data_IF_205116864366
#
_entry.id   IF_205116864366
#
_cell.length_a   1.000
_cell.length_b   1.000
_cell.length_c   1.000
_cell.angle_alpha   90.00
_cell.angle_beta   90.00
_cell.angle_gamma   90.00
#
_symmetry.space_group_name_H-M   'P 1'
#
loop_
_entity.id
_entity.type
_entity.pdbx_description
1 polymer ?
#
# COMPACT_ATOMS: atom_id res chain seq x y z
N UNK A 1 -5.92 17.90 3.40
CA UNK A 1 -5.18 17.29 3.61
C UNK A 1 -5.84 16.23 2.41
N UNK A 2 -4.79 15.94 1.20
CA UNK A 2 -5.06 14.81 0.14
C UNK A 2 -5.07 13.47 0.47
N UNK A 3 -5.50 12.72 0.34
CA UNK A 3 -5.05 10.88 0.80
C UNK A 3 -5.40 10.45 -0.96
N UNK A 4 -4.24 10.58 -0.93
CA UNK A 4 -3.47 9.77 -2.33
C UNK A 4 -4.04 8.44 -2.50
N UNK A 5 -3.16 7.48 -1.86
CA UNK A 5 -3.65 6.32 -1.58
C UNK A 5 -5.01 5.47 -1.13
N UNK A 6 -5.69 6.65 -0.26
CA UNK A 6 -6.82 5.90 0.53
C UNK A 6 -6.93 5.11 1.43
N UNK A 7 -5.37 5.32 2.13
CA UNK A 7 -4.82 3.70 3.05
C UNK A 7 -5.39 5.24 4.66
N UNK A 8 -5.71 6.24 4.24
CA UNK A 8 -6.09 6.70 5.79
C UNK A 8 -7.32 5.77 6.49
N UNK A 9 -8.25 5.63 6.14
CA UNK A 9 -9.39 4.88 6.50
C UNK A 9 -8.93 3.81 7.35
N UNK A 10 -8.18 2.95 6.71
CA UNK A 10 -7.85 2.20 7.18
C UNK A 10 -6.39 2.01 8.57
N UNK A 11 -6.04 2.92 8.20
CA UNK A 11 -5.28 3.48 9.53
C UNK A 11 -5.46 3.85 10.74
N UNK A 12 -7.24 4.68 10.32
CA UNK A 12 -7.91 5.41 11.46
C UNK A 12 -8.60 4.30 12.15
N UNK A 13 -9.08 3.23 11.40
CA UNK A 13 -9.36 1.89 12.12
C UNK A 13 -9.12 1.36 12.61
N UNK A 14 -7.30 0.65 12.21
CA UNK A 14 -6.39 -0.25 13.16
C UNK A 14 -6.09 0.74 13.97
N UNK A 15 -5.76 1.76 13.85
CA UNK A 15 -5.57 2.75 15.45
C UNK A 15 -6.55 3.06 16.57
N UNK A 16 -7.70 3.67 15.98
CA UNK A 16 -8.88 3.37 16.93
C UNK A 16 -9.30 2.11 17.45
N UNK A 17 -9.38 0.92 17.05
CA UNK A 17 -9.41 -0.44 17.36
C UNK A 17 -8.77 -0.69 18.69
N UNK A 18 -7.47 -0.13 19.23
CA UNK A 18 -6.75 0.09 20.60
C UNK A 18 -6.43 -1.33 20.35
N UNK A 19 -6.88 -2.11 20.81
CA UNK A 19 -6.80 -3.53 20.95
C UNK A 19 -7.51 -4.93 19.72
N UNK A 20 -6.45 -5.02 18.99
CA UNK A 20 -6.82 -5.68 17.58
C UNK A 20 -7.41 -7.19 18.00
N UNK A 21 -7.06 -7.45 18.73
CA UNK A 21 -7.31 -8.64 19.48
C UNK A 21 -9.06 -8.69 19.71
N UNK A 22 -9.32 -7.98 20.65
CA UNK A 22 -10.73 -7.76 20.85
C UNK A 22 -11.53 -6.98 19.76
N UNK A 23 -11.13 -6.42 18.73
CA UNK A 23 -11.73 -6.00 17.90
C UNK A 23 -11.82 -7.16 16.31
N UNK A 24 -10.77 -8.42 16.62
CA UNK A 24 -10.80 -9.89 15.86
C UNK A 24 -12.11 -10.64 16.38
N UNK A 25 -12.08 -10.37 18.00
CA UNK A 25 -13.27 -11.13 18.43
C UNK A 25 -14.86 -10.75 17.98
N UNK A 26 -14.87 -9.52 18.49
CA UNK A 26 -15.87 -8.89 17.78
C UNK A 26 -16.35 -9.10 16.66
N UNK A 27 -15.47 -8.99 15.74
CA UNK A 27 -15.91 -9.14 14.11
C UNK A 27 -15.90 -10.65 13.10
N UNK A 28 -15.66 -11.60 14.46
CA UNK A 28 -15.47 -13.18 14.46
C UNK A 28 -14.29 -14.02 13.46
N UNK A 29 -13.22 -12.36 13.45
CA UNK A 29 -12.24 -12.84 12.91
C UNK A 29 -10.93 -13.36 13.85
N UNK A 30 -11.27 -14.17 15.25
CA UNK A 30 -10.37 -14.63 15.94
C UNK A 30 -9.54 -15.89 15.21
N UNK A 31 -9.96 -16.04 14.45
CA UNK A 31 -9.13 -17.08 13.46
C UNK A 31 -7.93 -17.37 12.39
N UNK A 32 -7.98 -15.97 11.52
CA UNK A 32 -7.61 -15.34 10.87
C UNK A 32 -6.02 -15.85 11.10
N UNK A 33 -5.02 -16.35 9.96
CA UNK A 33 -3.54 -16.36 10.42
C UNK A 33 -2.52 -15.51 9.24
N UNK A 34 -3.72 -14.67 8.50
CA UNK A 34 -3.00 -13.73 7.67
C UNK A 34 -3.72 -12.75 7.53
N UNK A 35 -3.17 -11.26 7.18
CA UNK A 35 -3.20 -10.25 6.77
C UNK A 35 -2.31 -9.82 5.52
N UNK A 36 -3.44 -9.71 4.41
CA UNK A 36 -2.70 -8.70 3.38
C UNK A 36 -3.23 -7.45 3.18
N UNK A 37 -2.03 -6.18 2.89
CA UNK A 37 -3.03 -5.21 2.61
C UNK A 37 -1.88 -4.86 1.00
N UNK A 38 -2.88 -4.63 -0.14
CA UNK A 38 -2.54 -4.31 -1.64
C UNK A 38 -2.98 -2.68 -1.87
N UNK A 39 -1.78 -1.89 -1.98
CA UNK A 39 -1.91 -0.39 -2.23
C UNK A 39 -1.18 -0.58 -2.97
N UNK A 40 -2.02 -0.15 -4.08
CA UNK A 40 -1.83 0.61 -5.73
C UNK A 40 -1.82 2.07 -5.59
N UNK A 41 -0.46 2.58 -5.84
CA UNK A 41 0.55 3.65 -5.97
C UNK A 41 0.31 4.01 -7.81
N UNK A 42 -0.42 4.41 -8.18
CA UNK A 42 -0.39 4.80 -9.66
C UNK A 42 0.05 6.41 -10.35
N UNK A 43 0.71 6.82 -8.86
CA UNK A 43 1.41 8.35 -9.28
C UNK A 43 1.93 8.51 -10.28
N UNK A 44 1.28 9.52 -11.09
CA UNK A 44 2.20 10.23 -12.30
C UNK A 44 3.31 10.94 -12.18
N UNK A 45 4.59 11.14 -12.69
CA UNK A 45 5.48 11.84 -12.46
C UNK A 45 5.33 13.24 -13.35
N UNK A 46 5.64 14.51 -12.23
CA UNK A 46 5.22 15.90 -12.95
C UNK A 46 6.13 16.08 -14.18
N UNK A 47 5.93 16.21 -15.59
CA UNK A 47 6.44 16.03 -16.41
C UNK A 47 7.46 18.04 -16.50
N UNK A 48 7.20 18.67 -15.49
CA UNK A 48 8.56 19.76 -15.05
C UNK A 48 9.47 19.31 -14.28
N UNK A 49 10.21 18.70 -15.25
CA UNK A 49 12.23 19.28 -15.15
C UNK A 49 12.65 20.25 -14.55
N UNK A 50 12.53 20.88 -13.57
CA UNK A 50 12.59 22.23 -13.09
C UNK A 50 13.99 22.50 -13.44
N UNK A 51 14.52 21.76 -12.79
CA UNK A 51 16.66 21.54 -13.23
C UNK A 51 17.12 21.84 -14.47
N UNK A 52 16.15 21.40 -15.68
CA UNK A 52 16.77 21.70 -16.94
C UNK A 52 16.36 22.80 -17.59
N UNK A 53 15.68 23.67 -17.02
CA UNK A 53 15.26 25.41 -17.60
C UNK A 53 16.06 26.52 -17.21
N UNK A 54 16.95 26.99 -18.42
CA UNK A 54 18.05 27.94 -18.57
C UNK A 54 16.95 29.17 -18.34
N UNK A 55 16.16 28.97 -18.07
CA UNK A 55 15.23 30.76 -18.22
C UNK A 55 14.26 30.44 -17.00
N UNK A 56 13.70 31.47 -16.49
CA UNK A 56 12.57 31.48 -15.83
C UNK A 56 11.36 30.55 -15.69
N UNK A 57 10.81 29.58 -14.76
CA UNK A 57 9.97 28.49 -15.19
C UNK A 57 8.25 28.65 -15.53
N UNK A 58 8.04 28.54 -16.15
CA UNK A 58 6.47 29.13 -16.48
C UNK A 58 5.44 29.06 -15.66
N UNK A 59 5.19 30.16 -15.54
CA UNK A 59 3.98 29.80 -14.20
C UNK A 59 3.09 28.49 -13.86
N UNK A 60 2.68 28.12 -15.01
CA UNK A 60 1.49 26.87 -15.02
C UNK A 60 2.48 25.71 -14.37
N UNK A 61 3.73 25.27 -14.60
CA UNK A 61 4.73 24.73 -14.61
C UNK A 61 5.11 24.89 -13.09
N UNK A 62 5.53 25.77 -12.39
CA UNK A 62 5.57 26.24 -11.20
C UNK A 62 4.24 25.68 -10.56
N UNK A 63 3.09 25.57 -10.55
CA UNK A 63 2.08 25.75 -10.18
C UNK A 63 2.19 23.88 -10.20
N UNK A 64 2.02 23.53 -10.79
CA UNK A 64 2.12 22.08 -11.26
C UNK A 64 3.30 21.63 -9.94
N UNK A 65 3.92 21.97 -10.25
CA UNK A 65 5.30 21.38 -8.99
C UNK A 65 5.16 21.51 -7.87
N UNK A 66 4.40 23.18 -7.54
CA UNK A 66 4.33 22.88 -6.16
C UNK A 66 2.94 21.99 -5.62
N UNK A 67 2.25 21.66 -6.34
CA UNK A 67 1.38 20.42 -6.03
C UNK A 67 1.73 19.04 -5.86
N UNK A 68 2.46 19.01 -6.98
CA UNK A 68 3.04 17.58 -6.83
C UNK A 68 3.97 17.02 -6.15
N UNK A 69 5.17 17.67 -5.45
CA UNK A 69 6.49 17.65 -4.22
C UNK A 69 5.53 17.03 -3.62
N UNK A 70 4.31 18.07 -2.43
CA UNK A 70 3.79 17.25 -1.33
C UNK A 70 3.25 16.05 -1.25
N UNK A 71 2.19 15.87 -2.22
CA UNK A 71 1.93 14.73 -2.70
C UNK A 71 2.90 13.45 -2.83
N UNK A 72 4.21 13.56 -3.08
CA UNK A 72 5.02 12.56 -3.23
C UNK A 72 5.70 12.36 -1.79
N UNK A 73 5.61 13.16 -0.90
CA UNK A 73 5.95 12.76 0.25
C UNK A 73 5.14 12.55 1.09
N UNK A 74 4.16 13.02 1.18
CA UNK A 74 2.64 12.26 1.59
C UNK A 74 2.03 10.97 1.44
N UNK A 75 2.74 10.30 0.56
CA UNK A 75 2.59 8.76 -0.44
C UNK A 75 3.48 8.28 0.35
N UNK A 76 4.69 9.07 0.89
CA UNK A 76 5.94 7.94 1.03
C UNK A 76 5.86 7.64 2.59
N UNK A 77 4.97 9.27 3.73
CA UNK A 77 4.68 8.96 4.87
C UNK A 77 3.16 8.22 4.87
N UNK A 78 2.47 8.39 3.57
CA UNK A 78 1.50 7.13 4.31
C UNK A 78 1.79 5.61 4.03
N UNK A 79 2.62 4.85 3.15
CA UNK A 79 3.16 4.35 3.35
C UNK A 79 3.91 3.70 4.51
N UNK A 80 4.52 4.71 4.58
CA UNK A 80 5.34 4.26 6.28
C UNK A 80 4.52 4.43 7.34
N UNK A 81 3.07 4.97 7.89
CA UNK A 81 2.27 4.71 8.83
C UNK A 81 1.08 3.67 8.25
N UNK A 82 1.37 2.89 7.25
CA UNK A 82 0.45 1.80 7.05
C UNK A 82 1.52 0.77 7.34
N UNK A 83 2.90 0.71 7.30
CA UNK A 83 3.57 -0.50 8.01
C UNK A 83 3.21 -0.47 8.88
N UNK A 84 3.95 0.93 9.64
CA UNK A 84 3.99 0.82 11.47
C UNK A 84 2.81 0.31 11.74
N UNK A 85 1.57 0.26 11.47
CA UNK A 85 0.14 0.07 11.77
C UNK A 85 0.07 -1.47 11.76
N UNK A 86 0.37 -1.81 10.60
CA UNK A 86 0.25 -3.22 10.69
C UNK A 86 0.76 -3.68 11.75
N UNK A 87 2.41 -3.21 11.49
CA UNK A 87 3.23 -3.89 12.84
C UNK A 87 2.35 -4.08 14.24
N UNK A 88 2.13 -3.01 14.75
CA UNK A 88 1.25 -3.07 15.56
C UNK A 88 -0.06 -3.81 16.23
N UNK A 89 -0.49 -3.66 14.35
CA UNK A 89 -2.26 -4.69 14.56
C UNK A 89 -1.53 -6.46 14.91
N UNK A 90 -0.73 -6.68 14.47
CA UNK A 90 0.59 -7.82 14.38
C UNK A 90 0.73 -8.52 15.73
N UNK A 91 0.73 -7.25 16.55
CA UNK A 91 1.45 -7.51 17.80
C UNK A 91 0.32 -7.30 18.83
N UNK A 92 -0.74 -7.00 18.58
CA UNK A 92 -1.20 -6.89 19.40
C UNK A 92 -2.24 -8.31 19.21
N UNK A 93 -2.63 -8.53 17.83
CA UNK A 93 -3.30 -9.37 17.88
C UNK A 93 -2.77 -11.30 18.40
N UNK A 94 -1.64 -10.80 17.80
CA UNK A 94 -0.48 -12.32 18.76
C UNK A 94 -0.81 -12.44 20.12
N UNK A 95 -0.54 -11.38 20.65
CA UNK A 95 -0.09 -11.17 22.27
C UNK A 95 -1.59 -11.12 23.00
N UNK A 96 -3.07 -10.53 22.39
CA UNK A 96 -3.80 -10.62 22.90
C UNK A 96 -4.35 -12.34 22.46
N UNK A 97 -4.01 -12.75 20.90
CA UNK A 97 -5.00 -14.22 20.39
C UNK A 97 -3.55 -15.01 22.06
N UNK A 98 -2.26 -15.22 22.27
CA UNK A 98 -2.18 -15.95 23.27
C UNK A 98 -2.59 -15.96 25.06
N UNK A 99 -2.43 -14.08 25.00
CA UNK A 99 -2.79 -14.20 26.62
C UNK A 99 -4.89 -14.73 26.87
N UNK A 100 -5.42 -15.09 25.68
CA UNK A 100 -6.92 -15.04 25.92
C UNK A 100 -7.09 -16.75 25.91
N UNK A 101 -6.07 -17.39 25.18
CA UNK A 101 -5.72 -19.17 25.16
C UNK A 101 -5.56 -19.21 26.47
N UNK A 102 -4.61 -18.89 27.08
CA UNK A 102 -3.62 -18.96 28.52
C UNK A 102 -4.63 -19.02 29.24
N UNK A 103 -5.29 -17.81 29.36
CA UNK A 103 -5.95 -17.35 30.12
C UNK A 103 -7.85 -18.03 30.61
N UNK A 104 -7.87 -19.32 29.51
CA UNK A 104 -9.09 -20.32 29.39
C UNK A 104 -8.15 -21.78 29.47
N UNK A 105 -7.05 -21.78 30.24
CA UNK A 105 -6.28 -23.35 30.38
C UNK A 105 -5.72 -23.95 28.87
N UNK A 106 -6.15 -23.35 27.65
CA UNK A 106 -6.14 -23.93 26.40
C UNK A 106 -4.47 -23.65 26.05
N UNK A 107 -4.31 -24.82 25.05
CA UNK A 107 -2.86 -24.68 24.68
C UNK A 107 -2.83 -23.60 23.68
N UNK A 108 -1.18 -22.88 24.03
CA UNK A 108 -0.65 -21.63 23.39
C UNK A 108 -0.33 -22.09 22.46
N UNK A 109 0.15 -23.33 22.08
CA UNK A 109 0.77 -23.71 20.95
C UNK A 109 0.16 -23.02 19.27
N UNK A 110 1.29 -22.50 19.01
CA UNK A 110 0.36 -21.55 17.18
C UNK A 110 0.08 -20.41 17.90
N UNK A 111 -0.37 -19.99 19.30
CA UNK A 111 -0.94 -18.67 19.25
C UNK A 111 -0.29 -17.38 18.58
N UNK A 112 0.83 -17.38 17.84
CA UNK A 112 1.87 -17.15 17.38
C UNK A 112 1.72 -17.09 15.90
N UNK A 113 1.26 -17.81 15.63
CA UNK A 113 0.87 -18.06 13.92
C UNK A 113 -0.42 -17.18 13.07
N UNK A 114 0.72 -16.26 12.99
CA UNK A 114 -0.18 -14.94 12.40
C UNK A 114 0.87 -13.79 11.61
N UNK A 115 0.66 -13.98 10.11
CA UNK A 115 1.23 -13.15 9.44
C UNK A 115 0.86 -11.98 9.16
N UNK A 116 1.30 -11.30 8.64
CA UNK A 116 1.17 -10.04 7.52
C UNK A 116 2.16 -9.47 6.28
N UNK A 117 1.24 -9.14 5.42
CA UNK A 117 2.01 -8.79 3.78
C UNK A 117 1.38 -7.57 3.57
N UNK A 118 2.51 -6.53 3.31
CA UNK A 118 2.41 -5.56 2.17
C UNK A 118 2.91 -5.59 1.11
N UNK A 119 2.14 -5.34 -0.09
CA UNK A 119 2.36 -5.67 -1.09
C UNK A 119 1.85 -4.48 -1.92
N UNK A 120 2.82 -3.77 -2.54
CA UNK A 120 3.13 -2.17 -3.02
C UNK A 120 3.14 -2.50 -4.43
N UNK A 121 1.90 -2.35 -5.47
CA UNK A 121 1.45 -2.01 -6.84
C UNK A 121 2.39 -0.53 -7.13
N UNK A 122 3.50 0.02 -7.69
CA UNK A 122 4.12 0.74 -7.86
C UNK A 122 4.67 0.91 -9.54
N UNK A 123 4.41 2.05 -9.98
CA UNK A 123 5.23 2.00 -11.53
C UNK A 123 6.92 2.09 -11.55
N UNK A 124 7.11 2.54 -10.39
CA UNK A 124 8.66 2.51 -10.48
C UNK A 124 9.17 0.72 -10.08
N UNK A 125 8.03 -0.28 -9.70
CA UNK A 125 8.45 -1.37 -9.64
C UNK A 125 8.57 -2.24 -11.23
N UNK A 126 8.34 -1.13 -12.18
CA UNK A 126 8.92 -2.13 -13.84
C UNK A 126 9.88 -1.87 -14.25
N UNK A 127 10.63 -2.76 -14.05
CA UNK A 127 11.66 -3.43 -14.75
C UNK A 127 12.41 -2.60 -15.97
N UNK A 128 11.67 -2.37 -16.82
CA UNK A 128 11.74 -2.12 -18.23
C UNK A 128 11.80 -0.49 -17.85
N UNK A 129 12.64 0.18 -18.15
CA UNK A 129 12.71 1.37 -17.94
C UNK A 129 11.84 2.52 -18.92
N UNK A 130 11.98 2.12 -20.55
CA UNK A 130 10.92 2.81 -21.63
C UNK A 130 9.37 2.64 -20.62
N UNK A 131 9.11 1.37 -20.26
CA UNK A 131 7.61 1.19 -20.27
C UNK A 131 7.32 1.96 -19.08
N UNK A 132 7.93 2.03 -18.03
CA UNK A 132 8.14 2.98 -16.76
C UNK A 132 7.59 4.41 -17.27
N UNK A 133 8.94 5.01 -17.50
CA UNK A 133 8.61 6.09 -17.93
C UNK A 133 7.37 6.45 -19.11
N UNK A 134 7.43 5.43 -20.17
CA UNK A 134 5.83 6.27 -20.44
C UNK A 134 4.71 6.20 -19.47
N UNK A 135 4.39 4.88 -18.81
CA UNK A 135 3.28 4.54 -18.00
C UNK A 135 3.16 6.04 -17.17
N UNK A 136 4.49 6.38 -16.50
CA UNK A 136 4.35 7.80 -15.66
C UNK A 136 4.52 8.29 -16.22
N UNK A 137 3.93 9.13 -17.51
CA UNK A 137 3.81 9.96 -17.79
C UNK A 137 2.51 10.01 -18.39
N UNK A 138 1.44 9.22 -18.12
CA UNK A 138 0.39 9.04 -18.34
C UNK A 138 -0.40 10.09 -17.83
N UNK A 139 -1.33 11.02 -18.51
CA UNK A 139 -2.34 11.87 -17.67
C UNK A 139 -2.84 11.33 -16.58
N UNK A 140 -2.74 12.40 -15.52
CA UNK A 140 -3.92 11.50 -14.78
C UNK A 140 -5.77 12.58 -15.24
N UNK A 141 -6.13 11.56 -15.83
CA UNK A 141 -7.47 11.51 -16.96
C UNK A 141 -8.42 10.73 -16.10
N UNK A 142 -9.72 11.14 -16.39
CA UNK A 142 -10.70 10.08 -16.38
C UNK A 142 -11.16 9.10 -17.42
N UNK A 143 -10.46 10.24 -18.82
CA UNK A 143 -10.61 9.31 -20.15
C UNK A 143 -9.36 9.27 -20.69
N UNK A 144 -9.00 7.76 -20.32
CA UNK A 144 -7.68 7.35 -20.93
C UNK A 144 -8.24 6.54 -22.35
N UNK A 145 -7.46 6.42 -22.91
CA UNK A 145 -7.49 5.60 -24.65
C UNK A 145 -7.46 4.00 -24.01
N UNK A 146 -8.44 3.20 -24.60
CA UNK A 146 -8.41 1.65 -24.25
C UNK A 146 -7.28 0.95 -23.89
N UNK A 147 -6.30 1.44 -25.03
CA UNK A 147 -5.21 0.74 -25.33
C UNK A 147 -3.57 0.83 -24.01
N UNK A 148 -3.96 2.12 -23.49
CA UNK A 148 -3.23 2.96 -21.97
C UNK A 148 -3.91 2.42 -20.87
N UNK A 149 -5.53 2.11 -20.76
CA UNK A 149 -5.82 1.15 -19.69
C UNK A 149 -5.40 -0.02 -19.39
N UNK A 150 -5.22 -0.96 -20.96
CA UNK A 150 -4.93 -2.03 -20.90
C UNK A 150 -3.26 -2.07 -20.73
N UNK A 151 -2.86 -0.87 -20.92
CA UNK A 151 -0.82 -1.61 -20.76
C UNK A 151 -1.20 -1.32 -18.72
N UNK A 152 -1.61 -0.36 -18.42
CA UNK A 152 -1.41 -0.45 -17.48
C UNK A 152 -1.74 -1.38 -16.06
N UNK A 153 -2.78 -2.18 -17.06
CA UNK A 153 -3.42 -3.44 -16.41
C UNK A 153 -2.50 -4.82 -16.46
N UNK A 154 -2.19 -4.56 -17.54
CA UNK A 154 -0.81 -5.22 -17.77
C UNK A 154 0.65 -5.06 -16.90
N UNK A 155 0.95 -4.20 -16.96
CA UNK A 155 1.76 -3.78 -15.84
C UNK A 155 1.45 -3.86 -14.16
N UNK A 156 0.10 -3.86 -13.65
CA UNK A 156 0.17 -4.18 -12.65
C UNK A 156 0.29 -5.46 -12.02
N UNK A 157 -0.38 -6.37 -13.45
CA UNK A 157 -0.57 -7.92 -13.34
C UNK A 157 0.96 -8.15 -13.18
N UNK A 158 1.73 -8.11 -13.98
CA UNK A 158 3.39 -7.85 -13.72
C UNK A 158 4.12 -7.62 -12.69
N UNK A 159 3.73 -6.48 -11.80
CA UNK A 159 3.98 -5.95 -10.93
C UNK A 159 3.82 -6.96 -9.43
N UNK A 160 3.12 -7.90 -9.64
CA UNK A 160 1.95 -8.48 -8.69
C UNK A 160 2.72 -9.90 -8.83
N UNK A 161 2.71 -10.46 -9.85
CA UNK A 161 3.41 -11.31 -10.35
C UNK A 161 4.52 -11.73 -10.10
N UNK A 162 5.43 -10.86 -9.61
CA UNK A 162 6.62 -10.90 -9.22
C UNK A 162 7.13 -10.41 -7.78
N UNK A 163 5.71 -10.33 -7.50
CA UNK A 163 5.86 -9.85 -5.94
C UNK A 163 6.28 -11.11 -4.33
N UNK A 164 7.16 -11.48 -4.08
CA UNK A 164 7.45 -12.32 -3.51
C UNK A 164 6.53 -12.41 -2.45
N UNK A 165 5.90 -11.68 -1.45
CA UNK A 165 4.57 -11.54 -0.76
C UNK A 165 3.56 -11.75 -1.31
N UNK A 166 3.49 -11.70 -2.64
CA UNK A 166 1.68 -12.15 -3.35
C UNK A 166 2.06 -13.52 -3.54
N UNK A 167 3.75 -14.14 -4.32
CA UNK A 167 3.31 -15.64 -4.50
C UNK A 167 3.31 -16.32 -2.89
N UNK A 168 4.15 -16.11 -1.71
CA UNK A 168 3.94 -16.87 -0.83
C UNK A 168 2.49 -16.36 -0.42
N UNK A 169 1.70 -15.38 -0.06
CA UNK A 169 -0.10 -15.73 0.29
C UNK A 169 -0.28 -16.77 -0.78
N UNK A 170 -0.22 -16.95 -1.99
CA UNK A 170 -0.64 -17.34 -2.92
C UNK A 170 -0.62 -19.26 -2.25
N UNK A 171 0.88 -18.84 -2.35
CA UNK A 171 1.25 -20.19 -1.87
C UNK A 171 0.40 -21.12 -0.58
N UNK A 172 0.35 -20.33 0.23
CA UNK A 172 -0.40 -20.30 1.65
C UNK A 172 -1.92 -20.85 1.77
N UNK A 173 -2.34 -20.06 0.09
CA UNK A 173 -4.34 -20.25 0.56
C UNK A 173 -4.40 -21.76 -0.02
N UNK A 174 -3.52 -22.22 -1.56
CA UNK A 174 -3.93 -23.33 -1.77
C UNK A 174 -2.95 -24.83 -0.89
#
# INVERSE_FOLDING_TARGET
MTDNLGVRPLINRLAIAGDSWAAAKSTGKQDIKRAVVIVVNAQAESRTHFSSFASPVPLMDTILGATSIPLNEYTFESLMAVKSTMAGFKKGFVEGRCADRASKGEDTAGCDDFEDDLIIIDLDNITNKEKRERLKQLPTSFVLKPEEVDELRKAAREIIGESKAFQRFINDVN
#
